data_IF_046718944228
#
_entry.id   IF_046718944228
#
_cell.length_a   1.000
_cell.length_b   1.000
_cell.length_c   1.000
_cell.angle_alpha   90.00
_cell.angle_beta   90.00
_cell.angle_gamma   90.00
#
_symmetry.space_group_name_H-M   'P 1'
#
loop_
_entity.id
_entity.type
_entity.pdbx_description
1 polymer ?
#
# COMPACT_ATOMS: atom_id res chain seq x y z
N UNK A 1 -50.04 -22.13 -33.71
CA UNK A 1 -49.31 -21.14 -33.73
C UNK A 1 -47.98 -21.46 -32.95
N UNK A 2 -47.07 -21.36 -33.40
CA UNK A 2 -45.74 -21.18 -32.54
C UNK A 2 -44.87 -19.51 -32.33
N UNK A 3 -44.80 -19.32 -30.55
CA UNK A 3 -43.92 -18.18 -30.37
C UNK A 3 -42.83 -18.24 -30.93
N UNK A 4 -43.04 -16.62 -31.23
CA UNK A 4 -41.45 -16.21 -32.41
C UNK A 4 -40.30 -16.55 -31.70
N UNK A 5 -39.67 -17.01 -33.04
CA UNK A 5 -38.00 -17.35 -32.77
C UNK A 5 -37.37 -16.07 -32.14
N UNK A 6 -36.89 -15.75 -30.67
CA UNK A 6 -35.91 -14.51 -30.45
C UNK A 6 -34.61 -15.02 -31.07
N UNK A 7 -34.56 -14.64 -32.39
CA UNK A 7 -33.07 -14.64 -32.42
C UNK A 7 -31.66 -13.80 -31.54
N UNK A 8 -31.10 -14.77 -30.95
CA UNK A 8 -30.35 -14.48 -30.04
C UNK A 8 -29.21 -14.17 -30.89
N UNK A 9 -28.96 -13.03 -30.70
CA UNK A 9 -27.65 -12.18 -31.83
C UNK A 9 -26.49 -12.50 -31.16
N UNK A 10 -25.26 -12.89 -31.64
CA UNK A 10 -23.71 -13.26 -30.88
C UNK A 10 -22.98 -11.84 -31.81
N UNK A 11 -22.56 -11.06 -30.91
CA UNK A 11 -21.29 -10.31 -31.42
C UNK A 11 -19.85 -10.64 -30.62
N UNK A 12 -19.18 -9.93 -31.25
CA UNK A 12 -17.72 -10.66 -30.81
C UNK A 12 -17.11 -11.19 -32.08
N UNK A 13 -15.49 -10.61 -32.22
CA UNK A 13 -15.00 -11.74 -33.40
C UNK A 13 -15.39 -13.04 -33.91
N UNK A 14 -15.59 -13.26 -32.48
CA UNK A 14 -15.54 -15.30 -32.40
C UNK A 14 -17.42 -15.57 -31.79
N UNK A 15 -18.16 -14.34 -32.15
CA UNK A 15 -19.90 -14.37 -31.46
C UNK A 15 -19.61 -15.04 -30.32
N UNK A 16 -18.76 -14.71 -29.31
CA UNK A 16 -19.13 -15.37 -27.88
C UNK A 16 -20.16 -14.46 -27.14
N UNK A 17 -20.17 -13.59 -27.82
CA UNK A 17 -21.47 -12.06 -26.23
C UNK A 17 -22.71 -12.42 -27.33
N UNK A 18 -23.77 -12.62 -25.92
CA UNK A 18 -25.34 -12.50 -25.89
C UNK A 18 -25.46 -10.95 -26.10
N UNK A 19 -26.31 -10.84 -27.35
CA UNK A 19 -26.72 -9.47 -26.80
C UNK A 19 -27.93 -9.16 -25.60
N UNK A 20 -27.71 -8.22 -24.90
CA UNK A 20 -28.65 -8.04 -23.38
C UNK A 20 -30.10 -7.73 -24.66
N UNK A 21 -31.01 -8.32 -23.74
CA UNK A 21 -32.27 -8.28 -24.26
C UNK A 21 -33.09 -6.85 -24.74
N UNK A 22 -32.74 -6.22 -24.08
CA UNK A 22 -33.24 -4.42 -24.77
C UNK A 22 -32.18 -3.80 -24.82
N UNK A 23 -31.72 -3.70 -25.66
CA UNK A 23 -30.56 -2.74 -26.79
C UNK A 23 -31.10 -2.76 -28.44
N UNK A 24 -31.23 -1.64 -28.85
CA UNK A 24 -31.61 -1.69 -30.38
C UNK A 24 -30.58 -1.09 -31.24
N UNK A 25 -29.23 -0.93 -30.64
CA UNK A 25 -27.82 -0.59 -31.64
C UNK A 25 -26.86 -1.09 -31.43
N UNK A 26 -25.59 -1.28 -31.67
CA UNK A 26 -24.50 -1.43 -31.96
C UNK A 26 -23.33 -0.65 -31.22
N UNK A 27 -23.79 0.65 -31.24
CA UNK A 27 -23.63 1.81 -30.49
C UNK A 27 -23.41 1.56 -29.14
N UNK A 28 -23.84 0.92 -28.36
CA UNK A 28 -24.07 1.43 -27.27
C UNK A 28 -23.31 0.19 -26.26
N UNK A 29 -22.51 -0.50 -26.89
CA UNK A 29 -21.55 -1.88 -26.26
C UNK A 29 -20.10 -1.33 -26.12
N UNK A 30 -19.79 0.02 -26.95
CA UNK A 30 -18.70 0.41 -26.97
C UNK A 30 -19.22 1.37 -26.17
N UNK A 31 -19.89 2.62 -25.73
CA UNK A 31 -20.27 3.35 -24.56
C UNK A 31 -19.91 2.87 -22.98
N UNK A 32 -20.01 1.35 -23.26
CA UNK A 32 -19.33 1.03 -22.08
C UNK A 32 -18.27 0.84 -21.68
N UNK A 33 -17.16 0.30 -22.29
CA UNK A 33 -15.84 0.36 -22.48
C UNK A 33 -15.13 1.96 -22.43
N UNK A 34 -15.98 3.15 -21.99
CA UNK A 34 -15.62 4.47 -21.87
C UNK A 34 -15.77 4.83 -20.28
N UNK A 35 -15.05 5.73 -19.89
CA UNK A 35 -14.55 5.93 -18.61
C UNK A 35 -15.15 7.18 -18.42
N UNK A 36 -15.43 8.40 -19.22
CA UNK A 36 -16.68 9.52 -18.68
C UNK A 36 -16.26 9.68 -20.50
N UNK A 37 -18.41 10.60 -20.63
CA UNK A 37 -18.97 10.41 -21.79
C UNK A 37 -18.15 11.77 -22.52
N UNK A 38 -17.00 12.73 -21.94
CA UNK A 38 -15.99 13.16 -22.41
C UNK A 38 -14.86 12.79 -23.25
N UNK A 39 -14.13 11.59 -23.07
CA UNK A 39 -13.32 11.03 -23.52
C UNK A 39 -13.38 10.01 -24.75
N UNK A 40 -12.86 10.11 -26.04
CA UNK A 40 -13.54 9.48 -26.88
C UNK A 40 -12.78 8.24 -27.23
N UNK A 41 -12.18 7.84 -25.76
CA UNK A 41 -10.90 6.95 -25.58
C UNK A 41 -11.67 5.82 -24.97
N UNK A 42 -11.45 4.74 -25.70
CA UNK A 42 -12.06 3.32 -24.81
C UNK A 42 -10.62 2.32 -24.26
N UNK A 43 -10.93 2.06 -22.81
CA UNK A 43 -10.40 1.26 -22.29
C UNK A 43 -9.11 1.70 -22.18
N UNK A 44 -9.04 3.48 -22.02
CA UNK A 44 -7.47 4.46 -21.63
C UNK A 44 -6.66 4.01 -22.70
N UNK A 45 -6.80 3.59 -23.92
CA UNK A 45 -5.81 3.10 -24.84
C UNK A 45 -4.96 2.12 -24.63
N UNK A 46 -5.17 1.50 -23.72
CA UNK A 46 -4.60 0.48 -23.06
C UNK A 46 -5.30 -1.04 -23.27
N UNK A 47 -6.07 -1.17 -24.03
CA UNK A 47 -6.50 -2.40 -23.78
C UNK A 47 -7.51 -2.77 -25.22
N UNK A 48 -8.34 -3.96 -25.82
CA UNK A 48 -9.40 -3.56 -26.85
C UNK A 48 -10.67 -4.00 -25.72
N UNK A 49 -11.59 -3.32 -26.62
CA UNK A 49 -13.54 -3.18 -25.79
C UNK A 49 -13.76 -4.38 -26.40
N UNK A 50 -13.70 -5.22 -25.32
CA UNK A 50 -14.56 -6.91 -25.92
C UNK A 50 -15.75 -7.38 -25.24
N UNK A 51 -17.00 -7.17 -26.01
CA UNK A 51 -17.85 -7.11 -24.73
C UNK A 51 -18.45 -6.73 -24.34
N UNK A 52 -17.95 -5.09 -24.02
CA UNK A 52 -18.50 -4.15 -22.84
C UNK A 52 -17.54 -4.06 -22.19
N UNK A 53 -16.42 -5.30 -21.93
CA UNK A 53 -15.56 -5.33 -20.89
C UNK A 53 -14.06 -4.99 -21.75
N UNK A 54 -13.46 -4.42 -20.60
CA UNK A 54 -11.75 -3.70 -21.82
C UNK A 54 -11.09 -4.96 -21.27
N UNK A 55 -10.03 -5.47 -21.92
CA UNK A 55 -9.18 -6.17 -22.17
C UNK A 55 -7.87 -5.97 -21.66
N UNK A 56 -7.07 -5.22 -20.90
CA UNK A 56 -6.22 -4.29 -20.92
C UNK A 56 -5.25 -5.27 -21.22
N UNK A 57 -3.99 -4.20 -22.02
CA UNK A 57 -2.75 -5.13 -22.58
C UNK A 57 -1.72 -5.06 -21.39
N UNK A 58 -0.63 -5.79 -21.80
CA UNK A 58 0.85 -5.41 -21.13
C UNK A 58 0.30 -5.75 -19.03
N UNK A 59 1.09 -4.36 -18.45
CA UNK A 59 0.79 -4.49 -17.12
C UNK A 59 -0.29 -3.51 -16.50
N UNK A 60 -1.00 -3.02 -17.64
CA UNK A 60 -2.53 -1.91 -17.28
C UNK A 60 -3.75 -2.84 -16.81
N UNK A 61 -4.11 -2.40 -15.51
CA UNK A 61 -5.56 -2.57 -14.84
C UNK A 61 -6.39 -1.99 -14.68
N UNK A 62 -7.71 -2.22 -13.73
CA UNK A 62 -8.84 -1.38 -13.84
C UNK A 62 -9.59 -1.75 -14.66
N UNK A 63 -11.04 -1.28 -14.74
CA UNK A 63 -12.32 -1.28 -15.55
C UNK A 63 -12.17 -0.84 -17.06
N UNK A 64 -11.46 0.16 -16.65
CA UNK A 64 -10.67 0.94 -17.90
C UNK A 64 -9.06 0.77 -18.68
N UNK A 65 -8.70 -0.08 -17.89
CA UNK A 65 -6.86 -0.23 -18.57
C UNK A 65 -6.45 1.22 -17.54
N UNK A 66 -6.88 2.13 -16.98
CA UNK A 66 -6.84 3.42 -16.39
C UNK A 66 -5.41 3.45 -15.27
N UNK A 67 -4.99 2.08 -14.83
CA UNK A 67 -4.18 1.77 -13.93
C UNK A 67 -2.75 0.77 -14.65
N UNK A 68 -1.69 1.00 -13.61
CA UNK A 68 -0.56 0.72 -14.40
C UNK A 68 0.76 0.70 -13.24
N UNK A 69 1.51 -0.77 -13.09
CA UNK A 69 2.27 -1.26 -12.13
C UNK A 69 3.98 -0.05 -12.35
N UNK A 70 3.83 0.68 -13.14
CA UNK A 70 5.43 1.29 -13.59
C UNK A 70 5.68 2.91 -13.76
N UNK A 71 3.90 3.76 -13.44
CA UNK A 71 4.07 5.24 -13.31
C UNK A 71 4.02 5.87 -11.72
N UNK A 72 4.28 4.44 -11.12
CA UNK A 72 4.34 5.26 -9.31
C UNK A 72 6.01 6.12 -8.80
N UNK A 73 6.24 7.01 -8.34
CA UNK A 73 7.48 7.21 -8.19
C UNK A 73 8.65 6.59 -8.31
N UNK A 74 9.45 7.62 -8.49
CA UNK A 74 11.05 6.87 -8.62
C UNK A 74 11.85 7.69 -7.59
N UNK A 75 12.71 6.65 -6.71
CA UNK A 75 13.65 7.34 -5.96
C UNK A 75 14.99 6.62 -6.17
N UNK A 76 16.09 7.38 -6.31
CA UNK A 76 17.56 6.59 -6.56
C UNK A 76 17.09 5.26 -7.75
N UNK A 77 16.49 5.97 -8.98
CA UNK A 77 15.95 4.74 -9.98
C UNK A 77 14.89 3.73 -9.67
N UNK A 78 14.94 3.50 -7.98
CA UNK A 78 13.93 2.35 -8.12
C UNK A 78 12.56 2.70 -7.88
N UNK A 79 11.83 1.83 -8.31
CA UNK A 79 10.19 2.36 -8.17
C UNK A 79 9.29 1.91 -7.12
N UNK A 80 9.20 2.87 -6.68
CA UNK A 80 8.42 2.84 -5.32
C UNK A 80 9.61 2.26 -4.16
N UNK A 81 10.71 3.41 -4.50
CA UNK A 81 11.52 3.90 -3.32
C UNK A 81 11.18 5.14 -2.58
N UNK A 82 11.96 5.28 -1.91
CA UNK A 82 11.93 6.23 -0.91
C UNK A 82 11.33 6.34 0.28
N UNK A 83 11.52 6.97 1.02
CA UNK A 83 11.04 7.23 2.95
C UNK A 83 9.48 7.13 2.66
N UNK A 84 8.62 7.04 1.52
CA UNK A 84 6.68 6.62 1.95
C UNK A 84 6.99 5.23 1.53
N UNK A 85 8.02 4.61 1.20
CA UNK A 85 7.97 3.00 0.60
C UNK A 85 8.98 2.50 1.40
N UNK A 86 10.14 2.61 1.45
CA UNK A 86 11.45 2.21 2.25
C UNK A 86 10.88 1.91 4.25
N UNK A 87 9.49 2.71 4.34
CA UNK A 87 9.32 2.09 6.15
C UNK A 87 8.65 1.10 6.11
N UNK A 88 9.54 0.01 6.59
CA UNK A 88 7.82 -0.93 7.09
C UNK A 88 6.91 -0.81 8.27
N UNK A 89 5.38 -0.67 8.03
CA UNK A 89 4.71 -0.81 9.05
C UNK A 89 4.69 -1.46 9.87
N UNK A 90 5.64 -2.41 9.91
CA UNK A 90 5.74 -3.89 10.79
C UNK A 90 6.53 -2.82 11.93
N UNK A 91 5.99 -3.62 13.11
CA UNK A 91 6.77 -3.21 14.28
C UNK A 91 6.77 -4.26 15.48
N UNK A 92 7.27 -5.36 14.72
CA UNK A 92 7.85 -7.11 15.57
C UNK A 92 9.37 -6.73 15.55
N UNK A 93 10.36 -6.07 15.47
CA UNK A 93 11.34 -5.96 16.49
C UNK A 93 11.28 -5.20 17.26
N UNK A 94 10.43 -4.00 17.77
CA UNK A 94 10.03 -3.01 18.45
C UNK A 94 9.45 -3.46 19.76
N UNK A 95 8.62 -4.74 19.75
CA UNK A 95 7.88 -5.17 20.86
C UNK A 95 8.76 -5.88 21.54
N UNK A 96 8.14 -5.15 22.68
CA UNK A 96 9.28 -5.87 24.31
C UNK A 96 7.76 -6.06 25.21
N UNK A 97 8.27 -6.87 26.22
CA UNK A 97 7.49 -7.46 27.14
C UNK A 97 6.39 -6.52 27.70
N UNK A 98 6.16 -5.25 27.35
CA UNK A 98 5.23 -3.70 27.83
C UNK A 98 5.16 -3.22 26.67
N UNK A 99 5.45 -1.56 26.60
CA UNK A 99 5.30 -1.28 25.47
C UNK A 99 6.45 -1.24 24.41
N UNK A 100 6.02 -0.59 23.50
CA UNK A 100 6.99 -0.99 21.91
C UNK A 100 8.21 0.29 22.77
N UNK A 101 9.55 -0.14 22.20
CA UNK A 101 10.67 0.41 22.86
C UNK A 101 10.85 0.93 24.27
N UNK A 102 10.50 -0.37 25.00
CA UNK A 102 10.15 0.05 26.35
C UNK A 102 9.05 1.09 26.89
N UNK A 103 8.55 1.56 25.88
CA UNK A 103 7.96 3.26 26.14
C UNK A 103 9.12 4.43 26.52
N UNK A 104 10.31 4.00 25.91
CA UNK A 104 11.31 5.04 25.97
C UNK A 104 11.97 5.09 24.47
N UNK A 105 10.85 5.58 23.78
CA UNK A 105 10.93 6.28 22.18
C UNK A 105 10.23 5.30 21.34
N UNK A 106 10.16 6.06 20.09
CA UNK A 106 9.42 5.95 18.94
C UNK A 106 9.52 4.53 18.05
N UNK A 107 8.64 3.51 17.34
CA UNK A 107 9.12 2.90 16.54
C UNK A 107 8.98 3.29 15.46
N UNK A 108 9.79 3.25 14.54
CA UNK A 108 10.09 3.50 12.74
C UNK A 108 11.01 2.62 12.18
N UNK A 109 9.86 2.57 11.20
CA UNK A 109 10.60 1.09 9.98
C UNK A 109 10.98 0.04 10.37
N UNK A 110 10.08 -0.06 11.73
CA UNK A 110 10.70 -1.50 12.84
C UNK A 110 11.69 -1.46 13.34
N UNK A 111 12.23 -0.27 13.40
CA UNK A 111 13.22 -0.07 14.49
C UNK A 111 12.93 0.91 15.91
N UNK A 112 13.67 0.84 16.96
CA UNK A 112 13.21 1.55 17.83
C UNK A 112 14.05 3.23 17.70
N UNK A 113 13.44 4.36 17.86
CA UNK A 113 14.21 5.62 17.84
C UNK A 113 14.11 6.24 19.15
N UNK A 114 15.05 6.22 19.96
CA UNK A 114 14.86 6.40 21.33
C UNK A 114 14.99 7.47 21.79
N UNK A 115 14.67 8.16 22.75
CA UNK A 115 14.39 9.56 23.54
C UNK A 115 15.97 9.31 24.07
N UNK A 116 16.11 11.00 24.22
CA UNK A 116 17.49 11.67 24.31
C UNK A 116 18.26 10.76 25.61
N UNK A 117 19.93 10.36 25.55
CA UNK A 117 20.40 9.68 26.77
C UNK A 117 19.67 7.86 27.04
N UNK A 118 19.13 7.68 25.78
CA UNK A 118 18.81 6.01 25.92
C UNK A 118 19.18 5.68 24.25
N UNK A 119 19.45 4.04 24.29
CA UNK A 119 20.45 3.87 23.00
C UNK A 119 19.67 1.75 23.06
N UNK A 120 20.25 1.34 22.11
CA UNK A 120 20.02 -0.11 22.15
C UNK A 120 18.61 -0.38 21.58
N UNK A 121 18.65 -1.56 21.26
CA UNK A 121 17.76 -2.25 20.30
C UNK A 121 16.35 -2.14 19.99
N UNK A 122 15.97 -1.85 21.59
CA UNK A 122 14.91 -1.71 22.62
C UNK A 122 14.61 -0.07 23.49
N UNK A 123 15.50 0.48 23.54
CA UNK A 123 16.10 1.83 24.33
C UNK A 123 15.67 1.44 25.53
N UNK A 124 16.38 0.13 26.45
CA UNK A 124 16.90 -0.11 27.51
C UNK A 124 18.52 0.17 28.11
N UNK A 125 19.18 0.69 27.21
CA UNK A 125 20.49 1.10 27.48
C UNK A 125 20.86 2.85 28.04
N UNK A 126 21.30 3.21 29.31
CA UNK A 126 21.55 4.39 29.38
C UNK A 126 22.98 5.36 28.66
N UNK A 127 23.01 5.94 28.05
CA UNK A 127 24.12 6.51 27.39
C UNK A 127 24.76 7.40 28.86
N UNK A 128 26.06 7.39 29.10
CA UNK A 128 26.53 7.95 29.77
C UNK A 128 26.21 7.86 31.35
N UNK A 129 25.67 6.69 31.68
CA UNK A 129 25.25 6.48 32.92
C UNK A 129 26.52 7.03 34.12
N UNK A 130 27.70 6.12 33.97
CA UNK A 130 28.41 6.63 34.96
C UNK A 130 28.51 8.16 35.62
N UNK A 131 28.54 9.62 34.65
CA UNK A 131 28.56 10.83 35.06
C UNK A 131 26.82 10.77 35.78
N UNK A 132 26.01 10.52 34.97
CA UNK A 132 24.95 10.73 35.35
C UNK A 132 24.44 9.97 36.82
N UNK A 133 24.91 8.97 37.38
CA UNK A 133 24.65 8.67 38.76
C UNK A 133 25.58 8.31 39.54
N UNK A 134 26.85 9.58 39.40
CA UNK A 134 27.63 9.87 40.18
C UNK A 134 27.25 10.03 41.78
N UNK A 135 26.55 11.12 41.51
CA UNK A 135 26.01 11.89 42.52
C UNK A 135 24.75 10.87 43.53
N UNK A 136 23.98 9.68 42.79
CA UNK A 136 23.50 8.92 43.34
C UNK A 136 24.26 8.00 44.33
N UNK A 137 25.24 7.49 43.39
CA UNK A 137 26.40 6.19 44.28
C UNK A 137 27.22 7.15 45.33
N UNK A 138 27.60 7.95 44.78
CA UNK A 138 28.30 8.89 46.17
C UNK A 138 27.41 9.04 47.49
N UNK A 139 26.30 9.34 47.49
CA UNK A 139 25.29 9.31 48.07
C UNK A 139 25.00 8.06 48.97
N UNK A 140 24.74 6.84 48.22
CA UNK A 140 24.60 6.05 48.83
C UNK A 140 25.68 5.16 49.57
N UNK A 141 26.81 5.74 49.44
CA UNK A 141 28.42 4.84 49.81
C UNK A 141 28.51 5.49 50.74
N UNK A 142 28.34 6.78 51.21
CA UNK A 142 28.56 7.88 52.40
C UNK A 142 27.47 7.41 53.58
N UNK A 143 26.46 7.09 53.23
CA UNK A 143 25.43 6.90 53.40
C UNK A 143 26.03 5.09 54.60
N UNK A 144 26.65 4.31 54.15
CA UNK A 144 26.81 3.08 54.23
C UNK A 144 28.33 3.53 55.19
N UNK A 145 29.06 4.52 55.32
CA UNK A 145 30.41 4.74 55.53
C UNK A 145 29.83 5.52 57.34
N UNK A 146 28.79 5.70 57.02
CA UNK A 146 28.33 6.63 58.25
C UNK A 146 27.53 5.34 59.24
N UNK A 147 26.91 4.26 58.72
CA UNK A 147 26.34 3.51 59.59
C UNK A 147 27.63 1.92 59.88
N UNK A 148 28.72 2.26 59.65
CA UNK A 148 29.63 1.46 60.47
C UNK A 148 30.53 1.95 61.34
#
# INVERSE_FOLDING_TARGET
>A
MCPLAVTRVNLGQRCECEQPKDMISADSMDATCRQDNSSPCYCSRHGSCECGICVCQGTHRGDFCQCDDNSCARHNNMLCGGSACDCSTRTDQCRTAGKLCNGQGTCLCNQCQCNKDLFGMNCSKIANACPKFLACVTCELAIKESDA
#
